data_IF_733813929721
#
_entry.id   IF_733813929721
#
_cell.length_a   1.000
_cell.length_b   1.000
_cell.length_c   1.000
_cell.angle_alpha   90.00
_cell.angle_beta   90.00
_cell.angle_gamma   90.00
#
_symmetry.space_group_name_H-M   'P 1'
#
loop_
_entity.id
_entity.type
_entity.pdbx_description
1 polymer ?
#
# COMPACT_ATOMS: atom_id res chain seq x y z
N UNK A 1 -14.80 22.38 34.42
CA UNK A 1 -15.81 22.23 34.37
C UNK A 1 -15.23 20.27 33.38
N UNK A 2 -15.72 19.54 34.48
CA UNK A 2 -15.37 18.17 34.01
C UNK A 2 -16.27 17.66 32.69
N UNK A 3 -15.71 17.17 31.67
CA UNK A 3 -16.37 16.86 30.52
C UNK A 3 -17.55 15.13 30.89
N UNK A 4 -18.70 15.43 31.22
CA UNK A 4 -19.29 14.38 31.03
C UNK A 4 -18.92 13.02 30.06
N UNK A 5 -19.28 11.98 30.62
CA UNK A 5 -18.52 10.89 29.92
C UNK A 5 -19.62 10.87 29.21
N UNK A 6 -19.32 10.84 27.42
CA UNK A 6 -20.40 10.95 26.36
C UNK A 6 -20.64 9.21 26.33
N UNK A 7 -22.46 8.82 25.83
CA UNK A 7 -22.88 8.14 25.76
C UNK A 7 -22.04 6.69 24.94
N UNK A 8 -22.79 5.26 24.87
CA UNK A 8 -22.40 4.66 23.97
C UNK A 8 -22.61 4.87 22.49
N UNK A 9 -23.58 5.32 22.34
CA UNK A 9 -24.85 5.95 21.01
C UNK A 9 -23.86 7.02 20.43
N UNK A 10 -23.32 7.64 21.10
CA UNK A 10 -22.30 9.13 21.13
C UNK A 10 -21.09 8.64 20.45
N UNK A 11 -20.20 7.83 20.92
CA UNK A 11 -19.13 7.72 20.89
C UNK A 11 -18.88 6.62 19.38
N UNK A 12 -20.11 5.86 19.30
CA UNK A 12 -20.20 5.15 18.06
C UNK A 12 -20.63 6.00 16.96
N UNK A 13 -21.00 7.03 17.33
CA UNK A 13 -21.45 8.05 16.15
C UNK A 13 -19.86 8.53 15.59
N UNK A 14 -18.70 8.99 16.61
CA UNK A 14 -17.89 9.50 16.74
C UNK A 14 -16.76 8.40 15.78
N UNK A 15 -17.19 7.47 16.24
CA UNK A 15 -16.10 6.30 15.62
C UNK A 15 -16.32 5.84 14.30
N UNK A 16 -17.60 5.74 14.12
CA UNK A 16 -18.10 5.11 12.60
C UNK A 16 -18.35 6.44 11.91
N UNK A 17 -17.75 7.67 11.84
CA UNK A 17 -17.78 8.97 11.31
C UNK A 17 -16.20 8.54 10.76
N UNK A 18 -15.42 8.01 11.15
CA UNK A 18 -13.67 8.12 11.16
C UNK A 18 -13.37 6.53 10.78
N UNK A 19 -12.99 6.47 9.24
CA UNK A 19 -11.79 5.16 9.08
C UNK A 19 -10.92 5.19 10.13
N UNK A 20 -10.31 5.82 10.38
CA UNK A 20 -8.94 5.57 11.69
C UNK A 20 -9.70 5.30 12.86
N UNK A 21 -10.82 5.71 13.43
CA UNK A 21 -10.82 5.63 14.61
C UNK A 21 -11.81 4.18 14.56
N UNK A 22 -12.24 3.87 13.33
CA UNK A 22 -12.90 2.45 13.33
C UNK A 22 -12.24 1.45 13.64
N UNK A 23 -10.81 1.43 12.47
CA UNK A 23 -9.93 0.46 12.73
C UNK A 23 -9.54 0.56 13.91
N UNK A 24 -8.92 1.60 14.69
CA UNK A 24 -8.73 1.62 15.75
C UNK A 24 -9.52 0.79 16.80
N UNK A 25 -10.48 0.73 16.89
CA UNK A 25 -11.45 0.46 18.08
C UNK A 25 -11.93 -1.03 17.80
N UNK A 26 -12.10 -1.46 16.58
CA UNK A 26 -13.39 -2.49 16.11
C UNK A 26 -12.18 -3.60 15.45
N UNK A 27 -10.85 -3.15 14.74
CA UNK A 27 -9.88 -3.93 14.05
C UNK A 27 -8.76 -4.31 14.49
N UNK A 28 -7.92 -6.11 14.83
CA UNK A 28 -7.23 -6.26 14.54
C UNK A 28 -6.15 -6.89 13.68
N UNK A 29 -4.80 -6.40 13.95
CA UNK A 29 -3.95 -6.95 12.64
C UNK A 29 -2.70 -7.73 13.13
N UNK A 30 -2.11 -8.15 12.74
CA UNK A 30 -1.01 -8.90 13.50
C UNK A 30 0.35 -8.08 13.18
N UNK A 31 0.95 -8.32 13.74
CA UNK A 31 2.31 -7.03 13.61
C UNK A 31 3.32 -7.75 13.20
N UNK A 32 4.91 -7.48 12.56
CA UNK A 32 5.61 -8.32 12.67
C UNK A 32 6.29 -9.10 13.55
N UNK A 33 6.32 -8.94 14.68
CA UNK A 33 6.61 -9.98 15.89
C UNK A 33 5.28 -10.98 15.53
N UNK A 34 4.37 -11.21 15.74
CA UNK A 34 3.24 -12.12 14.81
C UNK A 34 1.95 -12.05 16.03
N UNK A 35 2.35 -10.45 17.09
CA UNK A 35 1.17 -10.40 17.96
C UNK A 35 -0.15 -9.54 17.14
N UNK A 36 -0.96 -9.73 17.54
CA UNK A 36 -2.46 -9.21 17.38
C UNK A 36 -2.22 -7.89 18.49
N UNK A 37 -3.05 -6.81 17.83
CA UNK A 37 -2.82 -5.28 18.20
C UNK A 37 -3.92 -4.85 17.60
N UNK A 38 -4.15 -3.30 17.97
CA UNK A 38 -5.18 -2.50 17.73
C UNK A 38 -4.66 -2.30 16.21
N UNK A 39 -5.47 -2.37 15.17
CA UNK A 39 -5.03 -1.67 13.69
C UNK A 39 -4.81 0.34 14.03
N UNK A 40 -3.44 0.61 14.14
CA UNK A 40 -3.69 2.13 14.37
C UNK A 40 -2.94 2.74 13.15
N UNK A 41 -3.25 3.23 12.17
CA UNK A 41 -2.63 3.67 10.92
C UNK A 41 -1.44 4.60 11.10
N UNK A 42 -0.88 3.87 10.07
CA UNK A 42 0.48 4.39 10.10
C UNK A 42 0.50 5.82 9.49
N UNK A 43 2.04 6.52 9.07
CA UNK A 43 1.60 7.96 8.17
C UNK A 43 1.17 7.98 6.93
N UNK A 44 1.50 6.98 6.41
CA UNK A 44 1.79 6.94 4.92
C UNK A 44 -0.09 6.68 4.55
N UNK A 45 -0.78 5.63 5.13
CA UNK A 45 -1.90 5.24 5.43
C UNK A 45 -2.86 6.07 5.61
N UNK A 46 -2.35 7.01 6.55
CA UNK A 46 -3.02 8.55 7.15
C UNK A 46 -2.62 9.11 6.00
N UNK A 47 -1.99 10.03 5.26
CA UNK A 47 -1.88 11.04 4.21
C UNK A 47 -2.38 10.37 3.58
N UNK A 48 -2.57 8.74 2.78
CA UNK A 48 -3.67 8.20 1.73
C UNK A 48 -4.96 8.57 2.16
N UNK A 49 -5.48 7.93 3.00
CA UNK A 49 -7.07 8.49 3.43
C UNK A 49 -7.55 10.05 3.72
N UNK A 50 -6.09 10.74 4.04
CA UNK A 50 -6.14 11.80 3.96
C UNK A 50 -6.92 12.85 2.48
N UNK A 51 -5.96 11.95 1.78
CA UNK A 51 -6.06 12.70 0.38
C UNK A 51 -6.12 12.40 -0.88
N UNK A 52 -6.62 10.99 -0.83
CA UNK A 52 -6.90 10.22 -2.19
C UNK A 52 -8.40 10.90 -2.33
N UNK A 53 -8.14 11.00 -4.14
CA UNK A 53 -9.39 11.17 -4.82
C UNK A 53 -10.10 9.79 -5.30
N UNK A 54 -10.79 9.97 -6.09
CA UNK A 54 -11.41 8.76 -7.06
C UNK A 54 -10.91 8.15 -7.53
N UNK A 55 -9.34 8.41 -8.57
CA UNK A 55 -8.60 7.89 -9.21
C UNK A 55 -7.42 8.05 -8.03
N UNK A 56 -6.76 6.56 -8.18
CA UNK A 56 -5.53 6.90 -6.92
C UNK A 56 -4.48 6.12 -7.76
N UNK A 57 -3.03 6.08 -7.87
CA UNK A 57 -2.00 5.34 -7.80
C UNK A 57 -1.12 5.71 -7.04
N UNK A 58 -0.61 4.39 -6.42
CA UNK A 58 0.56 4.70 -5.55
C UNK A 58 1.86 3.86 -5.82
N UNK A 59 3.17 4.49 -6.18
CA UNK A 59 4.13 4.01 -6.27
C UNK A 59 5.10 3.99 -4.43
N UNK A 60 5.15 2.58 -4.30
CA UNK A 60 5.44 2.24 -2.76
C UNK A 60 6.87 1.22 -2.77
N UNK A 61 7.91 1.62 -1.31
CA UNK A 61 8.42 0.62 -1.18
C UNK A 61 7.77 -0.54 -0.72
N UNK A 62 8.31 -2.20 -0.04
CA UNK A 62 7.79 -2.87 0.47
C UNK A 62 7.36 -2.71 1.77
N UNK A 63 6.22 -3.38 1.83
CA UNK A 63 5.58 -3.72 3.31
C UNK A 63 5.05 -2.26 4.47
N UNK A 64 4.46 -1.18 3.34
CA UNK A 64 4.06 -0.56 4.32
C UNK A 64 2.62 -0.54 4.50
N UNK A 65 1.79 -1.97 4.38
CA UNK A 65 0.93 -2.35 4.88
C UNK A 65 -0.57 -1.76 4.09
N UNK A 66 -0.41 -1.12 2.52
CA UNK A 66 -1.68 -0.10 1.73
C UNK A 66 -2.49 -1.73 1.64
N UNK A 67 -1.84 -2.75 1.43
CA UNK A 67 -3.57 -4.08 1.17
C UNK A 67 -4.28 -3.82 2.59
N UNK A 68 -3.17 -3.98 3.82
CA UNK A 68 -4.06 -4.08 5.15
C UNK A 68 -5.09 -3.20 5.42
N UNK A 69 -4.46 -1.77 5.27
CA UNK A 69 -5.50 -0.64 5.39
C UNK A 69 -6.78 -0.71 4.34
N UNK A 70 -6.53 -0.94 3.30
CA UNK A 70 -7.55 -1.09 1.92
C UNK A 70 -8.93 -1.91 2.30
N UNK A 71 -8.38 -3.34 2.97
CA UNK A 71 -9.41 -4.34 3.40
C UNK A 71 -10.05 -3.97 4.20
N UNK A 72 -9.72 -2.55 5.51
CA UNK A 72 -10.02 -2.50 6.72
C UNK A 72 -11.05 -1.17 6.11
N UNK A 73 -10.89 -0.71 5.00
CA UNK A 73 -11.38 -0.14 4.63
C UNK A 73 -13.17 -0.04 4.02
N UNK A 74 -12.70 -1.68 3.14
CA UNK A 74 -13.41 -2.37 2.24
C UNK A 74 -14.58 -2.93 4.35
N UNK A 75 -13.72 -3.45 4.70
CA UNK A 75 -15.05 -3.62 5.85
C UNK A 75 -15.57 -2.56 6.67
N UNK A 76 -14.88 -1.27 6.87
CA UNK A 76 -15.80 -0.52 7.02
C UNK A 76 -16.97 0.31 6.69
N UNK A 77 -16.74 0.16 5.64
CA UNK A 77 -17.73 0.89 4.46
C UNK A 77 -18.54 0.14 4.57
N UNK A 78 -18.65 -1.06 4.44
CA UNK A 78 -19.26 -2.92 4.13
C UNK A 78 -20.60 -2.26 5.98
N UNK A 79 -20.01 -2.12 6.95
CA UNK A 79 -20.75 -2.15 7.91
C UNK A 79 -21.51 -0.87 7.92
N UNK A 80 -21.11 0.13 7.19
CA UNK A 80 -21.94 1.81 6.87
C UNK A 80 -22.93 1.38 6.21
N UNK A 81 -22.96 0.59 4.94
CA UNK A 81 -23.48 1.05 3.84
C UNK A 81 -23.75 -0.55 3.49
N UNK A 82 -25.26 -0.62 3.47
CA UNK A 82 -25.81 -1.85 3.08
C UNK A 82 -25.66 -2.29 1.84
N UNK A 83 -25.89 -3.49 1.52
CA UNK A 83 -26.08 -3.94 -0.40
C UNK A 83 -24.85 -3.46 -1.14
N UNK A 84 -24.09 -3.32 -0.53
CA UNK A 84 -22.47 -2.27 -0.91
C UNK A 84 -21.30 -3.21 -1.60
N UNK A 85 -20.37 -3.32 -2.91
CA UNK A 85 -19.75 -4.36 -3.22
C UNK A 85 -18.53 -3.99 -3.45
N UNK A 86 -17.14 -4.46 -3.15
CA UNK A 86 -15.89 -4.04 -2.55
C UNK A 86 -14.84 -4.91 -3.11
N UNK A 87 -14.12 -5.00 -4.30
CA UNK A 87 -13.23 -5.35 -4.71
C UNK A 87 -11.84 -5.23 -4.70
N UNK A 88 -10.96 -6.31 -4.27
CA UNK A 88 -9.88 -6.58 -4.10
C UNK A 88 -8.81 -7.27 -4.73
N UNK A 89 -8.06 -7.24 -5.87
CA UNK A 89 -7.17 -8.09 -6.50
C UNK A 89 -6.11 -8.10 -6.92
N UNK A 90 -5.54 -9.14 -7.21
CA UNK A 90 -4.17 -9.41 -7.19
C UNK A 90 -3.42 -10.41 -8.62
N UNK A 91 -2.38 -10.64 -8.35
CA UNK A 91 -1.76 -11.04 -9.71
C UNK A 91 -1.58 -12.46 -9.99
N UNK A 92 -1.21 -13.33 -8.71
CA UNK A 92 -2.12 -14.57 -8.56
C UNK A 92 -3.02 -15.12 -7.38
N UNK A 93 -3.02 -16.00 -7.77
CA UNK A 93 -4.01 -17.36 -6.49
C UNK A 93 -3.79 -16.99 -4.81
N UNK A 94 -2.12 -17.77 -4.22
CA UNK A 94 -1.81 -17.62 -3.13
C UNK A 94 -1.60 -15.74 -2.67
N UNK A 95 -1.51 -14.87 -3.58
CA UNK A 95 -1.35 -13.63 -2.65
C UNK A 95 -2.70 -13.28 -2.80
N UNK A 96 -3.91 -14.21 -3.10
CA UNK A 96 -5.67 -13.79 -3.22
C UNK A 96 -5.64 -14.33 -1.79
N UNK A 97 -5.39 -15.81 -1.56
CA UNK A 97 -5.33 -16.88 -0.86
C UNK A 97 -4.99 -15.76 0.56
N UNK A 98 -3.56 -14.93 0.65
CA UNK A 98 -3.36 -14.34 1.53
C UNK A 98 -3.98 -13.31 2.25
N UNK A 99 -4.13 -12.35 0.86
CA UNK A 99 -5.02 -11.42 1.57
C UNK A 99 -6.50 -11.80 2.13
N UNK A 100 -7.03 -12.58 1.47
CA UNK A 100 -8.69 -13.06 1.74
C UNK A 100 -8.39 -13.31 3.38
N UNK A 101 -7.26 -14.15 3.62
CA UNK A 101 -7.21 -14.71 5.28
C UNK A 101 -7.00 -13.85 5.97
N UNK A 102 -6.11 -12.45 5.55
CA UNK A 102 -6.33 -11.29 6.34
C UNK A 102 -7.70 -10.34 6.45
N UNK A 103 -8.05 -10.75 5.72
CA UNK A 103 -9.67 -10.26 5.52
C UNK A 103 -11.02 -10.68 6.68
N UNK A 104 -10.65 -12.01 6.54
CA UNK A 104 -11.28 -12.93 7.77
C UNK A 104 -10.82 -12.81 8.99
N UNK A 105 -9.22 -12.39 8.91
CA UNK A 105 -8.93 -12.04 10.54
C UNK A 105 -9.27 -10.85 11.07
N UNK A 106 -9.39 -10.22 10.29
CA UNK A 106 -9.29 -8.70 10.55
C UNK A 106 -10.84 -8.65 10.85
N UNK A 107 -12.09 -9.19 10.25
CA UNK A 107 -13.60 -9.44 10.49
C UNK A 107 -14.02 -10.23 11.47
N UNK A 108 -12.85 -11.20 11.97
CA UNK A 108 -13.44 -11.98 13.19
C UNK A 108 -13.01 -10.96 14.63
N UNK A 109 -12.18 -9.89 14.27
CA UNK A 109 -11.42 -9.10 15.50
C UNK A 109 -12.19 -7.99 15.60
N UNK A 110 -13.64 -7.81 14.94
CA UNK A 110 -14.45 -7.00 15.11
C UNK A 110 -15.47 -7.70 16.31
N UNK A 111 -15.70 -6.67 17.52
CA UNK A 111 -15.88 -7.77 18.28
C UNK A 111 -18.24 -7.62 18.33
N UNK A 112 -18.07 -9.16 18.74
CA UNK A 112 -19.48 -9.91 18.22
C UNK A 112 -20.77 -8.95 18.01
N UNK A 113 -20.84 -8.25 19.44
CA UNK A 113 -21.80 -7.34 19.52
C UNK A 113 -22.50 -6.09 18.40
N UNK A 114 -21.19 -5.75 17.85
CA UNK A 114 -21.20 -5.09 16.44
C UNK A 114 -20.70 -5.43 14.97
N UNK A 115 -20.00 -6.50 15.17
CA UNK A 115 -20.11 -7.37 14.00
C UNK A 115 -21.26 -7.72 13.18
N UNK A 116 -21.70 -7.49 11.96
CA UNK A 116 -22.92 -7.83 11.11
C UNK A 116 -22.01 -9.47 10.89
N UNK A 117 -23.12 -10.28 11.08
CA UNK A 117 -23.14 -11.82 10.75
C UNK A 117 -22.40 -11.95 9.10
N UNK A 118 -21.95 -13.20 8.77
CA UNK A 118 -21.79 -13.39 7.68
C UNK A 118 -22.60 -14.01 6.99
N UNK A 119 -23.41 -14.19 5.93
CA UNK A 119 -23.96 -14.78 5.27
C UNK A 119 -23.21 -15.73 4.45
N UNK A 120 -22.29 -15.15 3.86
CA UNK A 120 -21.32 -16.27 3.91
C UNK A 120 -19.90 -16.30 3.21
N UNK A 121 -19.22 -17.05 3.44
CA UNK A 121 -17.66 -16.33 4.01
C UNK A 121 -16.64 -18.24 3.11
N UNK A 122 -15.82 -17.64 2.48
CA UNK A 122 -15.80 -18.79 1.84
C UNK A 122 -13.88 -18.71 1.14
N UNK A 123 -13.49 -18.35 0.31
CA UNK A 123 -12.15 -18.63 0.04
C UNK A 123 -11.63 -17.20 -0.56
N UNK A 124 -12.93 -16.55 -1.37
CA UNK A 124 -12.58 -15.45 -1.96
C UNK A 124 -13.67 -14.11 -2.08
N UNK A 125 -14.52 -14.67 -1.10
CA UNK A 125 -15.63 -13.44 -0.65
C UNK A 125 -16.29 -13.86 0.42
N UNK A 126 -16.31 -12.63 1.30
CA UNK A 126 -17.31 -12.79 2.25
C UNK A 126 -18.57 -11.64 2.23
N UNK A 127 -19.30 -12.34 2.23
CA UNK A 127 -20.87 -11.80 2.02
C UNK A 127 -21.49 -11.39 3.14
N UNK A 128 -22.29 -10.29 4.15
CA UNK A 128 -22.97 -9.93 5.05
C UNK A 128 -23.93 -9.92 4.75
N UNK A 129 -24.93 -10.43 6.29
CA UNK A 129 -26.07 -10.34 6.17
C UNK A 129 -26.76 -8.94 5.51
N UNK A 130 -26.24 -8.05 6.14
CA UNK A 130 -26.56 -6.58 5.50
C UNK A 130 -26.74 -6.83 3.98
N UNK A 131 -26.52 -7.59 2.95
CA UNK A 131 -26.40 -7.81 1.66
C UNK A 131 -24.45 -6.93 1.13
N UNK A 132 -23.81 -6.80 1.90
CA UNK A 132 -22.17 -6.39 1.30
C UNK A 132 -21.56 -7.69 1.13
N UNK A 133 -20.80 -7.06 0.30
CA UNK A 133 -19.95 -8.20 -0.51
C UNK A 133 -18.62 -7.84 -0.73
N UNK A 134 -17.38 -8.08 0.11
CA UNK A 134 -15.79 -8.14 -0.32
C UNK A 134 -15.30 -9.15 -0.92
N UNK A 135 -15.09 -9.05 -2.03
CA UNK A 135 -14.34 -9.95 -2.83
C UNK A 135 -13.13 -9.88 -3.04
N UNK A 136 -12.47 -11.11 -2.95
CA UNK A 136 -10.74 -11.14 -3.61
C UNK A 136 -10.44 -11.87 -4.41
N UNK A 137 -10.12 -11.37 -5.50
CA UNK A 137 -9.91 -12.22 -6.74
C UNK A 137 -8.35 -12.11 -7.14
N UNK A 138 -8.42 -12.92 -8.37
CA UNK A 138 -7.48 -12.75 -9.24
C UNK A 138 -7.80 -11.94 -10.27
N UNK A 139 -7.04 -11.15 -11.00
CA UNK A 139 -7.85 -10.22 -11.99
C UNK A 139 -7.85 -11.19 -13.32
N UNK A 140 -9.27 -11.48 -13.75
CA UNK A 140 -9.52 -12.90 -15.11
C UNK A 140 -9.76 -11.92 -16.26
N UNK A 141 -9.45 -12.51 -17.50
CA UNK A 141 -9.28 -11.78 -18.56
C UNK A 141 -10.88 -11.95 -19.35
N UNK A 142 -11.90 -12.20 -18.77
CA UNK A 142 -13.38 -12.41 -19.26
C UNK A 142 -14.28 -11.53 -18.82
N UNK A 143 -14.17 -11.14 -17.28
CA UNK A 143 -15.50 -10.69 -16.45
C UNK A 143 -15.31 -9.41 -15.49
N UNK A 144 -13.81 -9.73 -14.79
CA UNK A 144 -13.97 -8.95 -13.38
C UNK A 144 -13.90 -7.49 -13.86
N UNK A 145 -15.20 -7.61 -12.41
CA UNK A 145 -16.00 -5.89 -12.21
C UNK A 145 -16.72 -6.16 -12.60
N UNK A 146 -17.84 -6.24 -14.11
CA UNK A 146 -18.75 -6.46 -14.49
C UNK A 146 -19.61 -6.48 -14.23
N UNK A 147 -19.64 -7.86 -13.16
CA UNK A 147 -21.25 -8.10 -12.34
C UNK A 147 -21.28 -7.71 -11.17
N UNK A 148 -21.00 -6.49 -10.75
CA UNK A 148 -20.89 -5.27 -10.24
C UNK A 148 -20.63 -4.16 -9.83
N UNK A 149 -21.71 -3.11 -9.39
CA UNK A 149 -20.80 -2.01 -8.91
C UNK A 149 -20.09 -1.79 -7.97
N UNK A 150 -19.15 -1.24 -7.69
CA UNK A 150 -18.43 -1.64 -6.32
C UNK A 150 -17.77 -0.21 -6.10
N UNK A 151 -18.26 0.24 -4.64
CA UNK A 151 -17.83 1.01 -3.72
C UNK A 151 -16.32 1.54 -3.86
N UNK A 152 -15.36 0.27 -3.76
CA UNK A 152 -13.83 0.62 -3.59
C UNK A 152 -13.38 -0.89 -3.80
N UNK A 153 -12.20 -0.21 -4.87
CA UNK A 153 -12.05 -1.34 -6.19
C UNK A 153 -10.42 -1.23 -5.04
N UNK A 154 -9.56 -1.87 -4.75
CA UNK A 154 -8.01 -2.20 -5.40
C UNK A 154 -7.39 -2.95 -6.18
N UNK A 155 -6.09 -2.49 -6.55
CA UNK A 155 -5.49 -3.65 -7.41
C UNK A 155 -3.91 -3.59 -6.78
N UNK A 156 -3.84 -4.29 -5.70
CA UNK A 156 -2.28 -4.73 -5.15
C UNK A 156 -1.34 -5.42 -6.38
N UNK A 157 0.06 -5.15 -6.16
CA UNK A 157 1.28 -5.51 -7.09
C UNK A 157 0.95 -5.04 -8.44
N UNK A 158 0.10 -4.06 -8.91
CA UNK A 158 -0.52 -3.85 -10.64
C UNK A 158 0.84 -4.06 -11.16
N UNK A 159 1.78 -3.64 -11.22
CA UNK A 159 2.70 -3.56 -11.64
C UNK A 159 3.30 -5.01 -12.23
N UNK A 160 2.77 -6.01 -11.78
CA UNK A 160 2.97 -7.39 -11.46
C UNK A 160 2.37 -8.09 -12.50
N UNK A 161 0.72 -7.27 -12.58
CA UNK A 161 -0.19 -7.96 -13.41
C UNK A 161 0.65 -7.95 -15.15
N UNK A 162 -0.08 -9.10 -15.87
CA UNK A 162 0.44 -9.24 -17.31
C UNK A 162 -0.49 -7.66 -18.02
N UNK A 163 0.28 -8.04 -19.11
CA UNK A 163 0.27 -6.52 -19.91
C UNK A 163 -1.51 -6.59 -20.02
N UNK A 164 -1.97 -7.94 -20.43
CA UNK A 164 -4.01 -7.67 -20.93
C UNK A 164 -4.67 -7.47 -19.74
N UNK A 165 -3.71 -7.92 -18.56
CA UNK A 165 -4.91 -7.42 -16.94
C UNK A 165 -4.50 -6.06 -16.71
N UNK A 166 -3.62 -5.59 -16.79
CA UNK A 166 -3.69 -4.11 -16.84
C UNK A 166 -3.95 -3.37 -17.46
N UNK A 167 -3.99 -3.20 -18.95
CA UNK A 167 -4.73 -2.60 -20.28
C UNK A 167 -7.00 -2.99 -20.07
N UNK A 168 -6.98 -4.24 -20.03
CA UNK A 168 -8.52 -4.71 -20.13
C UNK A 168 -9.01 -4.78 -19.15
N UNK A 169 -8.27 -4.91 -17.98
CA UNK A 169 -9.09 -5.50 -16.85
C UNK A 169 -8.78 -4.18 -15.83
N UNK A 170 -7.80 -3.39 -15.96
CA UNK A 170 -8.40 -1.86 -15.36
C UNK A 170 -9.45 -1.15 -15.75
N UNK A 171 -9.81 -1.17 -17.21
CA UNK A 171 -10.96 -0.43 -17.71
C UNK A 171 -12.16 -0.99 -17.29
N UNK A 172 -12.25 -2.30 -17.44
CA UNK A 172 -13.18 -3.06 -16.95
C UNK A 172 -13.37 -2.22 -15.69
N UNK A 173 -12.50 -2.37 -14.70
CA UNK A 173 -12.74 -2.09 -13.36
C UNK A 173 -13.13 -1.16 -12.89
N UNK A 174 -12.44 -0.02 -13.90
CA UNK A 174 -13.06 1.64 -13.57
C UNK A 174 -14.53 1.70 -13.82
N UNK A 175 -14.98 1.32 -15.20
CA UNK A 175 -16.40 0.91 -15.74
C UNK A 175 -17.33 1.00 -14.25
N UNK A 176 -16.61 -0.29 -13.73
CA UNK A 176 -17.69 -0.75 -12.33
C UNK A 176 -17.55 -0.13 -11.09
N UNK A 177 -16.83 0.78 -11.29
CA UNK A 177 -16.82 2.12 -10.23
C UNK A 177 -18.28 2.63 -10.21
N UNK A 178 -18.57 2.78 -8.88
CA UNK A 178 -19.77 3.20 -8.20
C UNK A 178 -19.72 4.79 -8.65
N UNK A 179 -20.77 5.68 -8.92
CA UNK A 179 -20.65 7.11 -9.39
C UNK A 179 -20.93 7.57 -8.11
N UNK A 180 -20.74 7.59 -7.30
CA UNK A 180 -20.83 8.23 -5.78
C UNK A 180 -19.85 9.03 -5.43
N UNK A 181 -19.34 10.13 -5.25
CA UNK A 181 -18.28 10.99 -5.11
C UNK A 181 -17.41 9.89 -4.15
N UNK A 182 -17.83 9.20 -3.27
CA UNK A 182 -17.32 8.07 -2.37
C UNK A 182 -16.48 7.47 -2.62
N UNK A 183 -17.16 7.13 -3.90
CA UNK A 183 -16.44 5.43 -4.84
C UNK A 183 -15.17 5.93 -4.99
N UNK A 184 -14.09 5.10 -4.91
CA UNK A 184 -12.55 5.22 -5.30
C UNK A 184 -12.28 3.89 -5.92
N UNK A 185 -10.86 3.97 -6.62
CA UNK A 185 -10.12 2.97 -7.24
C UNK A 185 -8.58 3.33 -6.68
N UNK A 186 -8.08 2.17 -6.58
CA UNK A 186 -6.92 2.32 -5.99
C UNK A 186 -6.08 1.33 -6.69
N UNK A 187 -4.97 1.66 -7.70
CA UNK A 187 -3.69 0.94 -8.62
C UNK A 187 -2.57 1.45 -7.42
N UNK A 188 -1.93 -0.26 -6.96
CA UNK A 188 -0.76 0.19 -6.04
C UNK A 188 0.31 -1.30 -6.19
N UNK A 189 1.41 -0.38 -6.46
CA UNK A 189 2.41 -1.76 -6.60
C UNK A 189 3.61 -1.06 -6.29
N UNK A 190 4.66 -2.16 -6.03
CA UNK A 190 5.97 -1.71 -5.90
C UNK A 190 6.64 -1.48 -7.49
N UNK A 191 7.51 -0.89 -8.08
CA UNK A 191 7.90 -1.02 -9.45
C UNK A 191 8.14 -2.64 -10.03
N UNK A 192 8.36 -2.39 -11.52
CA UNK A 192 8.66 -3.46 -12.04
C UNK A 192 8.78 -2.90 -13.21
N UNK A 193 9.83 -2.40 -13.78
CA UNK A 193 10.55 -1.74 -14.80
C UNK A 193 9.45 -0.98 -15.41
N UNK A 194 10.14 -0.01 -16.86
CA UNK A 194 10.12 0.55 -17.89
C UNK A 194 8.98 -0.25 -18.58
N UNK A 195 8.08 0.28 -19.33
CA UNK A 195 7.05 0.22 -20.51
C UNK A 195 5.80 -0.12 -19.61
N UNK A 196 5.04 -1.00 -18.57
CA UNK A 196 4.18 -1.36 -18.56
C UNK A 196 3.05 -0.49 -18.02
N UNK A 197 2.03 -0.94 -17.91
CA UNK A 197 1.25 0.54 -18.03
C UNK A 197 0.76 0.67 -16.67
N UNK A 198 1.14 0.40 -15.70
CA UNK A 198 1.96 0.62 -14.77
C UNK A 198 2.51 1.90 -14.27
N UNK A 199 4.13 2.03 -14.62
CA UNK A 199 4.80 2.71 -15.41
C UNK A 199 4.37 4.07 -15.81
N UNK A 200 3.38 3.84 -16.91
CA UNK A 200 2.58 4.65 -18.26
C UNK A 200 1.64 5.70 -17.38
N UNK A 201 1.09 5.11 -16.12
CA UNK A 201 0.13 5.76 -15.39
C UNK A 201 0.40 6.69 -14.69
N UNK A 202 1.68 5.74 -13.61
CA UNK A 202 2.46 6.67 -12.86
C UNK A 202 2.91 8.09 -13.11
N UNK A 203 3.81 8.21 -14.11
CA UNK A 203 4.24 9.13 -15.25
C UNK A 203 3.46 10.07 -15.50
N UNK A 204 2.27 9.43 -16.26
CA UNK A 204 1.46 10.41 -16.18
C UNK A 204 0.79 11.46 -15.11
N UNK A 205 0.65 10.23 -14.09
CA UNK A 205 0.17 11.07 -12.69
C UNK A 205 0.89 12.12 -12.22
N UNK A 206 2.38 11.82 -11.93
CA UNK A 206 3.41 12.69 -11.29
C UNK A 206 3.76 13.60 -11.94
N UNK A 207 3.26 14.02 -13.46
CA UNK A 207 3.64 15.03 -14.27
C UNK A 207 2.28 15.99 -14.60
N UNK A 208 0.91 14.83 -13.92
CA UNK A 208 -0.35 16.16 -13.29
C UNK A 208 -1.43 15.51 -15.03
N UNK A 209 -0.97 14.92 -15.68
CA UNK A 209 -1.16 14.64 -17.13
C UNK A 209 -1.98 12.84 -16.92
N UNK A 210 -2.50 12.71 -15.96
CA UNK A 210 -3.76 11.93 -15.68
C UNK A 210 -4.38 12.34 -14.69
N UNK A 211 -6.09 11.56 -14.98
CA UNK A 211 -7.12 11.52 -14.05
C UNK A 211 -6.57 10.61 -12.67
N UNK A 212 -5.49 10.43 -12.36
CA UNK A 212 -4.98 9.42 -11.50
C UNK A 212 -4.09 10.41 -10.57
N UNK A 213 -4.52 10.09 -9.08
CA UNK A 213 -3.71 10.91 -8.21
C UNK A 213 -2.40 10.06 -7.75
N UNK A 214 -1.18 10.94 -8.18
CA UNK A 214 -0.44 10.09 -7.87
C UNK A 214 -0.08 10.10 -6.10
N UNK A 215 0.37 9.21 -5.46
CA UNK A 215 0.94 8.80 -4.37
C UNK A 215 3.07 8.12 -4.52
N UNK A 216 3.60 8.61 -4.15
CA UNK A 216 4.86 7.95 -3.63
C UNK A 216 5.51 8.22 -2.04
N UNK A 217 5.55 6.70 -1.73
CA UNK A 217 6.15 6.55 -0.41
C UNK A 217 7.23 5.70 -0.70
N UNK A 218 8.44 6.52 -0.17
CA UNK A 218 9.50 6.18 -0.14
C UNK A 218 10.11 5.14 1.33
N UNK A 219 11.03 4.74 1.38
CA UNK A 219 11.60 3.25 2.55
C UNK A 219 12.20 4.49 3.57
N UNK A 220 12.23 5.38 3.26
CA UNK A 220 13.27 6.28 4.98
C UNK A 220 12.19 7.61 5.06
N UNK A 221 10.62 7.71 4.79
CA UNK A 221 9.93 8.62 5.08
C UNK A 221 8.82 7.80 6.46
N UNK A 222 8.41 8.71 7.12
CA UNK A 222 7.41 8.45 7.56
C UNK A 222 7.61 6.92 8.82
N UNK A 223 6.55 6.11 8.48
CA UNK A 223 6.29 5.01 9.63
C UNK A 223 6.74 3.82 9.29
N UNK A 224 6.79 3.03 8.10
CA UNK A 224 7.40 2.16 7.51
C UNK A 224 8.67 2.40 8.10
N UNK A 225 9.35 3.48 7.97
CA UNK A 225 10.98 3.64 7.85
C UNK A 225 11.43 3.84 9.72
N UNK A 226 10.40 3.63 10.38
CA UNK A 226 10.82 4.19 11.73
C UNK A 226 10.03 2.56 12.59
N UNK A 227 9.41 1.80 12.24
CA UNK A 227 9.05 0.67 12.97
C UNK A 227 9.63 -0.63 12.20
N UNK A 228 9.12 -0.85 10.72
CA UNK A 228 9.31 -2.01 10.19
C UNK A 228 10.66 -2.61 10.24
N UNK A 229 11.57 -1.65 9.67
CA UNK A 229 13.05 -2.51 9.91
C UNK A 229 13.92 -2.10 11.26
N UNK A 230 13.22 -1.66 12.05
CA UNK A 230 13.86 -1.23 13.69
C UNK A 230 15.11 -2.34 13.64
N UNK A 231 14.47 -3.43 13.71
CA UNK A 231 15.46 -4.77 14.10
C UNK A 231 16.55 -4.51 13.10
N UNK A 232 16.32 -4.91 12.03
CA UNK A 232 17.38 -4.67 11.18
C UNK A 232 18.35 -3.56 10.97
N UNK A 233 17.91 -2.36 11.05
CA UNK A 233 18.89 -1.03 11.61
C UNK A 233 19.91 -1.17 12.58
N UNK A 234 19.08 -2.00 13.85
CA UNK A 234 19.80 -2.10 14.83
C UNK A 234 20.81 -3.00 14.38
N UNK A 235 20.79 -4.42 13.71
CA UNK A 235 21.91 -5.01 13.37
C UNK A 235 22.57 -4.17 12.33
N UNK A 236 22.49 -3.63 11.33
CA UNK A 236 23.27 -2.42 10.61
C UNK A 236 23.99 -1.24 11.08
N UNK A 237 23.84 -0.63 12.15
CA UNK A 237 24.25 -0.10 13.30
C UNK A 237 25.73 -0.53 13.76
N UNK A 238 25.16 -2.18 14.67
CA UNK A 238 26.33 -3.02 15.18
C UNK A 238 27.41 -3.64 14.01
N UNK A 239 26.85 -3.47 13.10
CA UNK A 239 27.79 -4.06 11.85
C UNK A 239 28.79 -2.86 11.51
N UNK A 240 28.10 -1.39 11.58
CA UNK A 240 29.22 -0.29 11.15
C UNK A 240 30.11 -0.47 12.60
N UNK A 241 29.61 -0.16 13.75
CA UNK A 241 30.12 0.02 15.14
C UNK A 241 31.48 -0.60 15.16
N UNK A 242 31.62 -1.88 14.69
CA UNK A 242 32.38 -3.38 14.97
C UNK A 242 33.35 -3.05 14.02
N UNK A 243 33.53 -2.14 12.86
CA UNK A 243 34.39 -1.56 11.87
C UNK A 243 34.09 -2.41 11.19
N UNK A 244 33.58 -3.55 10.77
CA UNK A 244 33.64 -4.60 9.60
C UNK A 244 33.58 -3.41 8.27
N UNK A 245 32.02 -2.15 8.28
CA UNK A 245 31.84 -1.87 6.97
C UNK A 245 32.85 0.02 7.60
N UNK A 246 33.40 0.47 8.48
CA UNK A 246 33.86 1.05 9.38
C UNK A 246 32.46 2.06 9.79
N UNK A 247 33.20 3.41 10.50
CA UNK A 247 32.02 4.54 10.94
C UNK A 247 31.55 5.12 10.07
N UNK A 248 30.34 5.27 10.17
CA UNK A 248 29.66 6.48 9.02
C UNK A 248 29.60 7.48 9.82
N UNK A 249 29.96 7.94 9.55
CA UNK A 249 29.76 10.20 9.57
C UNK A 249 29.19 10.94 8.58
N UNK A 250 28.62 11.36 8.86
CA UNK A 250 28.32 12.92 7.91
C UNK A 250 29.08 13.38 6.70
N UNK A 251 30.46 13.01 7.26
CA UNK A 251 31.33 13.67 6.18
C UNK A 251 31.74 12.73 5.18
N UNK A 252 31.36 11.23 6.00
CA UNK A 252 31.79 10.57 4.70
C UNK A 252 30.43 10.21 4.00
N UNK A 253 29.40 10.81 4.00
CA UNK A 253 28.56 10.61 2.65
C UNK A 253 29.03 10.93 1.22
N UNK A 254 28.58 9.97 0.23
CA UNK A 254 28.76 10.10 -0.89
C UNK A 254 27.65 10.84 -1.12
N UNK A 255 27.60 11.68 -2.84
CA UNK A 255 26.85 12.27 -3.31
C UNK A 255 25.26 12.01 -3.37
N UNK A 256 25.12 11.06 -3.05
CA UNK A 256 23.60 10.14 -3.37
C UNK A 256 22.98 10.15 -1.95
N UNK A 257 23.91 9.41 -0.88
CA UNK A 257 23.61 9.40 0.60
C UNK A 257 23.75 10.99 0.89
N UNK A 258 24.26 11.79 0.80
CA UNK A 258 24.41 13.04 1.30
C UNK A 258 22.70 13.62 0.71
N UNK A 259 22.26 13.46 -0.58
CA UNK A 259 21.09 13.73 -1.22
C UNK A 259 19.80 13.13 -0.28
N UNK A 260 20.13 11.64 0.05
CA UNK A 260 19.41 10.94 1.00
C UNK A 260 19.20 11.73 2.29
N UNK A 261 20.38 12.52 2.87
CA UNK A 261 20.50 12.35 4.21
C UNK A 261 19.74 14.31 4.18
N UNK A 262 19.80 15.04 3.33
CA UNK A 262 19.02 16.32 2.87
C UNK A 262 17.52 15.94 2.75
N UNK A 263 17.19 14.66 2.40
CA UNK A 263 15.16 14.60 2.20
C UNK A 263 15.16 14.30 2.93
N UNK A 264 15.78 13.68 4.42
CA UNK A 264 15.60 13.40 6.27
C UNK A 264 15.27 12.14 6.64
N UNK A 265 16.20 12.07 5.60
CA UNK A 265 17.49 10.09 5.72
C UNK A 265 17.97 10.48 7.24
N UNK A 266 17.96 9.52 8.04
CA UNK A 266 19.24 8.98 9.25
C UNK A 266 20.35 8.54 8.51
N UNK A 267 21.04 8.84 9.34
CA UNK A 267 22.71 7.60 9.32
C UNK A 267 22.38 6.55 9.77
N UNK A 268 21.95 6.30 10.49
CA UNK A 268 21.33 4.89 10.68
C UNK A 268 20.15 3.94 10.18
N UNK A 269 19.48 4.73 8.47
CA UNK A 269 19.19 4.55 7.84
C UNK A 269 20.00 4.18 6.44
N UNK A 270 20.98 5.08 6.37
CA UNK A 270 21.45 4.75 5.58
C UNK A 270 22.60 3.42 5.84
N UNK A 271 23.15 3.40 7.13
CA UNK A 271 24.02 2.29 7.20
C UNK A 271 22.73 0.81 6.83
N UNK A 272 21.31 0.79 7.60
CA UNK A 272 20.80 -0.23 7.00
C UNK A 272 20.97 -0.34 5.64
N UNK A 273 20.73 0.75 4.61
CA UNK A 273 21.12 0.65 3.04
C UNK A 273 22.40 0.39 2.89
N UNK A 274 23.48 -0.10 3.35
CA UNK A 274 24.37 0.09 3.27
C UNK A 274 25.10 -2.07 3.89
N UNK A 275 24.09 -2.20 4.85
CA UNK A 275 23.89 -3.29 4.84
C UNK A 275 23.04 -4.32 4.19
N UNK A 276 21.61 -3.72 3.44
CA UNK A 276 20.98 -4.15 2.46
C UNK A 276 21.96 -4.17 0.93
N UNK A 277 22.25 -3.73 0.74
CA UNK A 277 23.45 -3.58 -0.52
C UNK A 277 24.66 -4.78 -0.55
N UNK A 278 24.73 -5.90 1.02
CA UNK A 278 25.68 -6.56 0.36
C UNK A 278 25.10 -7.89 -0.11
N UNK A 279 23.64 -7.65 -0.40
CA UNK A 279 22.87 -9.00 -0.37
C UNK A 279 21.99 -8.65 -1.92
N UNK A 280 22.04 -7.55 -2.47
CA UNK A 280 21.16 -7.44 -3.17
C UNK A 280 22.06 -5.88 -3.99
N UNK A 281 21.59 -5.95 -5.55
CA UNK A 281 21.99 -4.78 -5.90
C UNK A 281 21.48 -3.53 -5.63
N UNK A 282 22.27 -2.56 -6.54
CA UNK A 282 21.83 -0.81 -6.05
C UNK A 282 20.30 -0.55 -6.92
N UNK A 283 20.56 -1.52 -8.22
CA UNK A 283 19.37 -1.70 -8.74
C UNK A 283 18.26 -2.35 -8.35
N UNK A 284 18.12 -3.85 -7.45
CA UNK A 284 17.29 -3.79 -7.13
C UNK A 284 16.81 -3.29 -5.77
N UNK A 285 17.97 -2.68 -4.90
CA UNK A 285 17.18 -1.88 -3.77
C UNK A 285 16.43 -0.78 -4.14
N UNK A 286 16.72 0.07 -5.00
CA UNK A 286 15.99 0.81 -5.79
C UNK A 286 14.59 0.60 -6.47
N UNK A 287 14.74 -0.64 -7.02
CA UNK A 287 12.81 -1.21 -7.54
C UNK A 287 12.44 -1.43 -6.33
N UNK A 288 12.84 -2.41 -4.86
CA UNK A 288 12.14 -2.73 -3.60
C UNK A 288 11.85 -1.57 -2.41
N UNK A 289 13.11 -0.34 -2.63
CA UNK A 289 13.24 0.22 -1.74
C UNK A 289 13.47 1.91 -2.55
N UNK A 290 12.54 2.04 -3.34
CA UNK A 290 13.24 3.68 -4.12
C UNK A 290 12.91 4.66 -3.26
N UNK A 291 14.01 5.06 -3.12
CA UNK A 291 14.14 7.09 -2.66
C UNK A 291 13.29 7.75 -3.32
N UNK A 292 13.35 7.60 -4.38
CA UNK A 292 12.77 8.99 -5.24
C UNK A 292 11.51 7.66 -6.64
N UNK A 293 10.99 8.60 -6.86
CA UNK A 293 10.10 7.91 -8.42
C UNK A 293 10.73 7.05 -9.42
N UNK A 294 11.87 7.90 -9.50
CA UNK A 294 12.15 8.04 -11.13
C UNK A 294 13.46 6.80 -10.79
N UNK A 295 14.07 6.54 -10.14
CA UNK A 295 15.01 5.45 -10.25
C UNK A 295 13.95 3.86 -9.79
N UNK A 296 13.07 4.19 -9.24
CA UNK A 296 12.33 3.09 -9.24
C UNK A 296 11.84 2.30 -10.18
N UNK A 297 11.74 2.53 -11.67
CA UNK A 297 11.44 1.45 -12.63
C UNK A 297 12.63 1.18 -13.30
N UNK A 298 14.30 1.99 -13.02
CA UNK A 298 15.16 1.20 -13.69
C UNK A 298 15.24 0.09 -13.12
N UNK A 299 15.30 -0.87 -14.42
CA UNK A 299 15.29 -2.70 -14.46
C UNK A 299 16.89 -2.51 -14.73
N UNK A 300 17.31 -3.30 -14.41
CA UNK A 300 18.96 -4.38 -15.14
C UNK A 300 19.48 -4.45 -16.37
N UNK A 301 20.29 -3.18 -16.14
CA UNK A 301 20.24 -2.86 -17.93
C UNK A 301 21.23 -3.76 -18.42
N UNK A 302 20.36 -4.88 -19.41
CA UNK A 302 20.88 -5.52 -20.37
C UNK A 302 21.39 -5.34 -21.81
N UNK A 303 21.00 -3.83 -21.75
CA UNK A 303 20.85 -2.92 -23.11
C UNK A 303 22.73 -2.41 -23.12
N UNK A 304 23.04 -1.85 -23.87
CA UNK A 304 24.08 -1.58 -24.21
C UNK A 304 24.24 0.19 -23.74
N UNK A 305 23.43 0.88 -23.84
CA UNK A 305 22.84 1.82 -23.00
C UNK A 305 22.52 2.40 -21.64
N UNK A 306 23.52 3.07 -21.05
CA UNK A 306 23.36 3.10 -19.55
C UNK A 306 21.17 3.84 -19.66
N UNK A 307 20.98 3.21 -18.78
CA UNK A 307 19.34 3.07 -18.74
C UNK A 307 18.71 4.61 -17.50
N UNK A 308 20.07 5.12 -17.02
CA UNK A 308 19.81 6.42 -16.05
C UNK A 308 20.10 7.83 -17.17
N UNK A 309 21.28 7.45 -17.81
CA UNK A 309 21.30 8.71 -19.06
C UNK A 309 20.54 8.60 -20.47
N UNK A 310 19.30 7.38 -20.75
CA UNK A 310 18.06 7.26 -21.06
C UNK A 310 17.06 8.08 -20.45
N UNK A 311 16.69 7.78 -19.03
CA UNK A 311 15.84 8.48 -18.43
C UNK A 311 16.08 10.11 -18.14
N UNK A 312 17.33 10.22 -18.21
CA UNK A 312 17.23 11.91 -18.00
C UNK A 312 16.99 12.56 -19.29
N UNK A 313 17.46 11.74 -20.22
CA UNK A 313 16.90 12.59 -21.71
C UNK A 313 15.14 12.74 -21.97
N UNK A 314 14.55 11.78 -21.55
CA UNK A 314 13.28 11.69 -21.66
C UNK A 314 12.38 12.95 -20.62
N UNK A 315 13.40 13.71 -20.25
CA UNK A 315 12.88 14.94 -19.07
C UNK A 315 12.80 15.73 -19.73
N UNK A 316 13.54 16.44 -21.20
CA UNK A 316 13.08 17.20 -22.22
C UNK A 316 12.30 16.92 -23.24
#
# INVERSE_FOLDING_TARGET
MARQPMDTQDKLKIINADPALWLKNFVKITDAEGKIIPFVLNSEQGDFLSHKGRYNIILKSRQLGMTTVMLGLMLWSAHLKSKSNYMMLSYDTDSVQNIFNRLKQMYESIPDKYRIPEKRNNKMELLLENGSRIAVKVCGYKTVGRSFTNEIIHCSEFAFWSEQQQEKGLLALEQSLNKSDEAFICIESTANGIGNNFYKIFNAAIKGHSKYKAFFYNWYKGSGAKSQFKNEVHIAVKWHSKGIAGKLHEIDLDPYQRKLFDDGCTLRQLMWREYKLQDISEEEFQQEFPSFPDEAFITTNTGVFDALTITQRFKY
#
